data_IF_443102689491
#
_entry.id   IF_443102689491
#
_cell.length_a   1.000
_cell.length_b   1.000
_cell.length_c   1.000
_cell.angle_alpha   90.00
_cell.angle_beta   90.00
_cell.angle_gamma   90.00
#
_symmetry.space_group_name_H-M   'P 1'
#
loop_
_entity.id
_entity.type
_entity.pdbx_description
1 polymer ?
#
# COMPACT_ATOMS: atom_id res chain seq x y z
N UNK A 1 -22.71 -20.27 -24.83
CA UNK A 1 -22.43 -19.95 -24.13
C UNK A 1 -22.99 -18.92 -23.51
N UNK A 2 -22.59 -19.38 -23.55
CA UNK A 2 -22.63 -18.52 -23.40
C UNK A 2 -22.41 -17.25 -22.18
N UNK A 3 -22.82 -18.07 -22.37
CA UNK A 3 -22.56 -17.47 -21.33
C UNK A 3 -23.03 -16.84 -21.19
N UNK A 4 -22.52 -17.38 -21.35
CA UNK A 4 -22.58 -16.32 -20.21
C UNK A 4 -22.44 -15.82 -20.20
N UNK A 5 -22.37 -15.79 -20.56
CA UNK A 5 -21.49 -15.32 -20.38
C UNK A 5 -21.69 -14.67 -19.71
N UNK A 6 -22.02 -14.13 -20.41
CA UNK A 6 -22.70 -13.36 -19.53
C UNK A 6 -22.98 -12.61 -19.07
N UNK A 7 -23.27 -12.67 -19.00
CA UNK A 7 -23.30 -12.79 -17.83
C UNK A 7 -23.13 -11.69 -17.37
N UNK A 8 -22.15 -12.03 -17.59
CA UNK A 8 -21.10 -11.36 -17.17
C UNK A 8 -21.31 -10.32 -17.17
N UNK A 9 -21.54 -9.19 -17.50
CA UNK A 9 -20.72 -8.02 -17.71
C UNK A 9 -20.97 -7.51 -16.41
N UNK A 10 -21.92 -7.40 -15.68
CA UNK A 10 -21.20 -6.96 -14.10
C UNK A 10 -20.33 -7.63 -13.64
N UNK A 11 -19.95 -8.96 -13.89
CA UNK A 11 -19.29 -10.18 -13.56
C UNK A 11 -18.13 -9.01 -13.67
N UNK A 12 -17.83 -8.97 -14.96
CA UNK A 12 -16.80 -7.61 -15.12
C UNK A 12 -16.04 -7.29 -14.16
N UNK A 13 -17.54 -6.15 -13.44
CA UNK A 13 -16.94 -5.70 -12.56
C UNK A 13 -16.22 -5.74 -11.26
N UNK A 14 -16.50 -6.69 -10.89
CA UNK A 14 -16.12 -7.46 -10.22
C UNK A 14 -15.04 -8.24 -10.22
N UNK A 15 -14.49 -8.42 -11.49
CA UNK A 15 -13.47 -8.86 -12.11
C UNK A 15 -12.34 -8.05 -12.25
N UNK A 16 -12.60 -7.06 -11.80
CA UNK A 16 -11.05 -5.24 -12.05
C UNK A 16 -10.10 -5.82 -11.80
N UNK A 17 -10.30 -6.84 -10.42
CA UNK A 17 -8.44 -6.64 -10.28
C UNK A 17 -8.51 -8.30 -9.66
N UNK A 18 -7.34 -8.72 -10.97
CA UNK A 18 -6.96 -10.49 -11.24
C UNK A 18 -6.38 -10.70 -9.60
N UNK A 19 -5.33 -11.88 -9.57
CA UNK A 19 -4.91 -11.98 -8.52
C UNK A 19 -3.61 -11.76 -8.90
N UNK A 20 -3.18 -11.43 -10.47
CA UNK A 20 -1.74 -11.03 -10.45
C UNK A 20 -1.84 -10.06 -10.29
N UNK A 21 -3.06 -9.28 -10.48
CA UNK A 21 -2.36 -7.85 -10.19
C UNK A 21 -2.68 -7.30 -8.71
N UNK A 22 -3.22 -8.26 -7.98
CA UNK A 22 -3.61 -7.76 -6.54
C UNK A 22 -2.08 -8.34 -6.21
N UNK A 23 -1.21 -9.10 -6.80
CA UNK A 23 -0.01 -9.70 -6.19
C UNK A 23 0.78 -8.70 -6.56
N UNK A 24 0.73 -8.02 -7.77
CA UNK A 24 1.46 -6.93 -7.97
C UNK A 24 2.05 -5.96 -7.32
N UNK A 25 0.37 -5.39 -6.80
CA UNK A 25 -0.31 -4.41 -6.02
C UNK A 25 0.48 -4.73 -4.78
N UNK A 26 0.79 -5.44 -4.46
CA UNK A 26 1.42 -5.64 -2.44
C UNK A 26 2.46 -6.23 -2.69
N UNK A 27 2.86 -6.45 -3.87
CA UNK A 27 4.33 -6.30 -3.81
C UNK A 27 5.41 -5.00 -3.52
N UNK A 28 4.18 -4.19 -4.19
CA UNK A 28 5.05 -2.45 -4.82
C UNK A 28 4.73 -1.84 -2.98
N UNK A 29 3.49 -2.16 -2.56
CA UNK A 29 3.01 -1.69 -1.45
C UNK A 29 3.70 -2.36 -0.22
N UNK A 30 4.79 -3.05 -0.41
CA UNK A 30 5.89 -3.70 0.48
C UNK A 30 7.18 -3.25 0.46
N UNK A 31 7.08 -2.65 -0.63
CA UNK A 31 8.71 -2.28 -1.21
C UNK A 31 8.19 -0.41 -0.83
N UNK A 32 7.32 -0.29 -0.31
CA UNK A 32 6.84 1.25 0.46
C UNK A 32 6.34 2.11 -0.71
N UNK A 33 5.96 1.80 -1.57
CA UNK A 33 5.07 2.48 -2.64
C UNK A 33 4.13 3.17 -1.97
N UNK A 34 3.51 4.51 -2.49
CA UNK A 34 2.38 4.71 -1.99
C UNK A 34 0.75 3.79 -2.65
N UNK A 35 -0.14 3.83 -2.76
CA UNK A 35 -1.43 2.86 -3.14
C UNK A 35 -1.44 3.93 -4.55
N UNK A 36 -1.59 5.10 -4.20
CA UNK A 36 -2.09 6.23 -5.06
C UNK A 36 -1.08 6.26 -6.48
N UNK A 37 0.37 6.10 -5.99
CA UNK A 37 1.40 6.41 -6.84
C UNK A 37 1.57 4.42 -8.15
N UNK A 38 1.29 3.49 -7.47
CA UNK A 38 0.74 2.66 -7.83
C UNK A 38 -0.36 2.18 -9.01
N UNK A 39 -1.39 2.53 -8.09
CA UNK A 39 -2.39 2.45 -9.42
C UNK A 39 -2.78 3.72 -10.72
N UNK A 40 -1.59 4.35 -10.77
CA UNK A 40 -1.51 5.57 -11.39
C UNK A 40 -0.69 5.12 -12.72
N UNK A 41 0.96 4.37 -11.88
CA UNK A 41 1.83 4.07 -12.69
C UNK A 41 1.59 3.08 -13.57
N UNK A 42 0.85 2.04 -12.90
CA UNK A 42 -0.15 1.05 -14.15
C UNK A 42 -0.92 1.47 -15.28
N UNK A 43 -2.02 2.53 -15.10
CA UNK A 43 -2.30 2.66 -15.75
C UNK A 43 -3.80 1.63 -15.15
N UNK A 44 -4.08 1.28 -13.99
CA UNK A 44 -5.36 0.30 -14.08
C UNK A 44 -6.48 0.78 -14.18
N UNK A 45 -7.48 0.37 -14.59
CA UNK A 45 -8.65 0.19 -15.14
C UNK A 45 -9.75 0.57 -13.85
N UNK A 46 -9.10 1.17 -12.38
CA UNK A 46 -9.73 1.48 -11.61
C UNK A 46 -8.79 2.50 -11.04
N UNK A 47 -9.89 3.29 -10.36
CA UNK A 47 -9.51 4.47 -9.24
C UNK A 47 -9.07 3.93 -7.87
N UNK A 48 -8.57 5.31 -7.61
CA UNK A 48 -8.29 5.19 -5.90
C UNK A 48 -9.51 4.95 -5.04
N UNK A 49 -10.31 5.29 -5.68
CA UNK A 49 -11.91 5.13 -4.97
C UNK A 49 -12.52 4.07 -4.88
N UNK A 50 -11.91 3.32 -6.33
CA UNK A 50 -12.82 1.84 -6.65
C UNK A 50 -12.48 0.68 -6.20
N UNK A 51 -11.17 1.47 -6.21
CA UNK A 51 -10.25 -0.03 -5.58
C UNK A 51 -10.68 -0.27 -3.66
N UNK A 52 -10.77 1.18 -3.29
CA UNK A 52 -11.35 1.11 -1.67
C UNK A 52 -12.49 0.16 -1.68
N UNK A 53 -13.60 0.65 -2.60
CA UNK A 53 -14.77 -0.12 -2.55
C UNK A 53 -14.44 -1.52 -2.38
N UNK A 54 -13.98 -2.23 -3.41
CA UNK A 54 -13.19 -3.59 -3.72
C UNK A 54 -13.39 -4.01 -2.48
N UNK A 55 -12.43 -3.41 -1.68
CA UNK A 55 -11.48 -3.96 -0.58
C UNK A 55 -12.71 -4.27 0.32
N UNK A 56 -13.38 -3.35 0.60
CA UNK A 56 -14.94 -3.68 1.44
C UNK A 56 -15.44 -4.99 0.89
N UNK A 57 -15.96 -5.41 -0.25
CA UNK A 57 -16.71 -6.43 -0.32
C UNK A 57 -15.66 -7.58 -0.69
N UNK A 58 -14.33 -7.50 -0.80
CA UNK A 58 -13.39 -8.88 -0.50
C UNK A 58 -12.51 -8.42 0.37
N UNK A 59 -12.54 -9.10 1.84
CA UNK A 59 -11.95 -9.43 2.80
C UNK A 59 -10.84 -10.01 3.06
N UNK A 60 -10.23 -10.97 2.26
CA UNK A 60 -9.64 -11.58 1.96
C UNK A 60 -8.78 -10.56 0.85
N UNK A 61 -8.46 -10.01 0.45
CA UNK A 61 -7.71 -9.32 -0.50
C UNK A 61 -7.48 -7.74 0.41
N UNK A 62 -8.61 -7.75 1.29
CA UNK A 62 -8.18 -6.51 1.85
C UNK A 62 -7.43 -6.67 3.23
N UNK A 63 -7.34 -8.10 3.85
CA UNK A 63 -5.93 -8.62 4.61
C UNK A 63 -4.69 -8.88 3.83
N UNK A 64 -4.88 -9.02 2.78
CA UNK A 64 -3.75 -8.98 1.89
C UNK A 64 -3.01 -7.69 1.49
N UNK A 65 -3.72 -6.66 1.16
CA UNK A 65 -3.71 -5.40 1.41
C UNK A 65 -2.98 -4.78 2.21
N UNK A 66 -3.57 -5.13 3.42
CA UNK A 66 -3.27 -4.32 5.08
C UNK A 66 -1.79 -4.87 5.07
N UNK A 67 -1.50 -5.72 5.07
CA UNK A 67 -0.36 -6.60 5.77
C UNK A 67 1.12 -6.11 4.69
N UNK A 68 0.54 -6.23 3.33
CA UNK A 68 1.07 -5.59 2.67
C UNK A 68 1.69 -4.17 2.64
N UNK A 69 0.91 -3.31 3.15
CA UNK A 69 1.23 -1.90 3.47
C UNK A 69 2.00 -1.83 4.55
N UNK A 70 1.95 -2.69 5.88
CA UNK A 70 1.86 -2.55 7.05
C UNK A 70 4.01 -3.09 6.97
N UNK A 71 4.22 -4.06 5.64
CA UNK A 71 5.55 -4.28 5.86
C UNK A 71 6.41 -3.05 4.55
N UNK A 72 5.36 -2.58 4.24
CA UNK A 72 6.13 -1.25 3.56
C UNK A 72 6.66 -0.10 3.94
N UNK A 73 5.57 -0.01 5.19
CA UNK A 73 5.81 1.24 6.36
C UNK A 73 7.42 0.67 6.85
N UNK A 74 7.60 -1.04 7.35
CA UNK A 74 8.80 -1.16 8.16
C UNK A 74 9.52 -1.27 6.61
N UNK A 75 9.61 -1.24 5.66
CA UNK A 75 10.53 -0.95 4.82
C UNK A 75 11.00 0.10 4.68
N UNK A 76 10.28 1.47 4.81
CA UNK A 76 10.26 2.43 4.95
C UNK A 76 11.46 3.30 6.11
N UNK A 77 11.44 2.56 7.25
CA UNK A 77 11.61 2.73 8.40
C UNK A 77 13.33 2.03 8.07
N UNK A 78 13.41 0.43 7.67
CA UNK A 78 14.73 0.39 7.19
C UNK A 78 15.32 0.99 6.45
N UNK A 79 14.58 1.55 5.89
CA UNK A 79 15.52 2.66 4.73
C UNK A 79 16.62 4.13 5.24
N UNK A 80 14.88 4.50 6.48
CA UNK A 80 15.63 5.54 6.97
C UNK A 80 16.61 5.52 7.71
N UNK A 81 16.73 4.08 8.52
CA UNK A 81 17.58 3.63 9.19
C UNK A 81 19.10 3.52 8.37
N UNK A 82 19.42 3.05 7.81
CA UNK A 82 20.56 2.91 6.25
C UNK A 82 21.15 4.35 6.27
N UNK A 83 20.19 4.91 6.45
CA UNK A 83 20.22 6.53 6.35
C UNK A 83 21.50 6.94 7.20
N UNK A 84 20.73 7.04 8.25
CA UNK A 84 21.17 7.57 9.53
C UNK A 84 23.09 6.60 10.11
N UNK A 85 22.62 5.16 9.79
CA UNK A 85 23.95 4.30 10.25
C UNK A 85 25.10 5.07 8.97
N UNK A 86 24.60 4.98 7.53
CA UNK A 86 25.68 4.95 6.97
C UNK A 86 26.04 5.88 5.80
N UNK A 87 25.12 7.00 6.01
CA UNK A 87 25.32 8.22 5.56
C UNK A 87 25.68 9.49 6.27
N UNK A 88 27.12 10.05 5.77
CA UNK A 88 27.30 11.12 6.55
C UNK A 88 26.70 12.45 6.15
N UNK A 89 26.50 13.42 6.95
CA UNK A 89 25.72 14.10 6.51
C UNK A 89 26.23 15.33 6.86
N UNK A 90 26.69 16.23 6.29
CA UNK A 90 27.45 17.89 6.28
C UNK A 90 26.26 18.58 6.32
N UNK A 91 25.30 18.70 5.38
CA UNK A 91 24.46 19.68 5.13
C UNK A 91 23.66 19.54 6.36
N UNK A 92 23.15 20.69 7.15
CA UNK A 92 22.21 20.71 8.13
C UNK A 92 20.68 21.03 7.70
N UNK A 93 20.52 21.02 6.26
CA UNK A 93 19.49 21.24 5.77
C UNK A 93 18.92 19.90 5.22
N UNK A 94 19.99 19.35 4.89
CA UNK A 94 19.61 17.75 5.19
C UNK A 94 19.19 16.54 6.23
N UNK A 95 19.84 17.35 7.68
CA UNK A 95 20.02 16.94 8.82
C UNK A 95 18.41 17.23 8.87
N UNK A 96 17.78 18.18 8.77
CA UNK A 96 16.37 18.63 8.93
C UNK A 96 15.13 17.95 8.67
N UNK A 97 15.75 17.69 6.98
CA UNK A 97 15.12 16.80 6.29
C UNK A 97 14.75 15.72 6.57
N UNK A 98 15.92 14.83 7.04
CA UNK A 98 16.00 13.48 7.34
C UNK A 98 14.76 13.93 8.74
N UNK A 99 15.52 14.46 10.00
CA UNK A 99 14.46 14.45 10.38
C UNK A 99 13.13 14.58 10.90
N UNK A 100 12.31 15.34 9.82
CA UNK A 100 11.53 15.47 9.65
C UNK A 100 10.37 14.20 9.03
N UNK A 101 11.58 13.89 8.00
CA UNK A 101 10.57 12.63 7.20
C UNK A 101 10.39 11.34 8.39
N UNK A 102 11.69 11.24 8.90
CA UNK A 102 11.78 10.24 10.10
C UNK A 102 10.31 10.36 11.26
N UNK A 103 10.18 11.72 11.41
CA UNK A 103 8.78 12.30 12.11
C UNK A 103 8.03 11.94 11.58
N UNK A 104 7.29 11.68 10.13
CA UNK A 104 6.03 11.57 9.75
C UNK A 104 5.92 10.07 9.49
N UNK A 105 7.40 9.42 9.32
CA UNK A 105 6.88 7.60 9.10
C UNK A 105 6.61 7.35 10.37
N UNK A 106 7.49 7.29 11.46
CA UNK A 106 7.32 7.09 12.46
C UNK A 106 5.71 7.33 12.93
N UNK A 107 4.91 8.83 12.66
CA UNK A 107 3.52 9.15 12.96
C UNK A 107 2.66 7.91 12.31
N UNK A 108 3.24 8.16 10.84
CA UNK A 108 2.20 6.79 10.11
C UNK A 108 2.72 5.84 10.57
N UNK A 109 3.14 4.91 11.01
CA UNK A 109 3.37 3.81 11.04
C UNK A 109 2.55 3.25 12.61
N UNK A 110 2.78 4.26 13.43
CA UNK A 110 1.77 4.05 15.00
C UNK A 110 0.69 4.30 14.65
N UNK A 111 -0.02 5.13 13.47
CA UNK A 111 -1.54 5.67 13.09
C UNK A 111 -1.84 4.05 12.40
N UNK A 112 -1.09 3.61 11.50
CA UNK A 112 -1.17 2.59 10.78
C UNK A 112 -1.24 1.33 11.65
N UNK A 113 -0.45 0.78 13.10
CA UNK A 113 -0.45 -0.12 13.78
C UNK A 113 -2.14 -0.03 14.42
N UNK A 114 -2.05 1.47 15.08
CA UNK A 114 -3.67 1.46 15.90
C UNK A 114 -4.65 0.90 15.09
N UNK A 115 -4.78 1.41 13.84
CA UNK A 115 -5.95 1.45 12.59
C UNK A 115 -6.20 -0.29 12.62
N UNK A 116 -5.10 -0.91 12.37
CA UNK A 116 -5.37 -2.18 12.13
C UNK A 116 -4.89 -3.68 13.07
N UNK A 117 -5.06 -3.00 14.54
CA UNK A 117 -5.03 -3.43 15.53
C UNK A 117 -5.91 -4.45 15.69
N UNK A 118 -5.76 -5.57 15.94
CA UNK A 118 -7.40 -6.60 16.15
C UNK A 118 -7.34 -6.76 17.76
N UNK A 119 -6.29 -6.57 18.55
CA UNK A 119 -6.05 -6.94 19.74
C UNK A 119 -6.35 -5.86 20.81
N UNK A 120 -7.15 -4.85 20.34
CA UNK A 120 -7.50 -3.88 21.00
C UNK A 120 -8.51 -4.36 21.95
N UNK A 121 -8.34 -4.17 23.48
CA UNK A 121 -9.63 -4.70 24.66
C UNK A 121 -11.19 -4.23 24.19
#
# INVERSE_FOLDING_TARGET
MNNSKITTTKKSNQELITIDQADTICEQLANGKTLTEILEAKEYPFSLMKFYGYLKKNTELDIKITEARKIGVQTLIDKLLQIFQYQEVENPNAILWIREKTKFITFLANKLTDLYSDNKP
#
